data_IF_113624077253
#
_entry.id   IF_113624077253
#
_cell.length_a   1.000
_cell.length_b   1.000
_cell.length_c   1.000
_cell.angle_alpha   90.00
_cell.angle_beta   90.00
_cell.angle_gamma   90.00
#
_symmetry.space_group_name_H-M   'P 1'
#
loop_
_entity.id
_entity.type
_entity.pdbx_description
1 polymer ?
#
# COMPACT_ATOMS: atom_id res chain seq x y z
N UNK A 1 39.36 8.68 4.79
CA UNK A 1 38.30 8.96 5.62
C UNK A 1 37.08 7.89 5.46
N UNK A 2 37.06 7.09 6.47
CA UNK A 2 36.36 5.92 6.60
C UNK A 2 34.64 5.96 6.52
N UNK A 3 33.95 5.41 6.52
CA UNK A 3 32.49 5.04 5.82
C UNK A 3 32.24 3.63 5.98
N UNK A 4 32.67 2.86 6.83
CA UNK A 4 32.22 1.64 7.45
C UNK A 4 31.12 1.58 8.13
N UNK A 5 30.17 0.50 8.24
CA UNK A 5 29.11 -0.08 8.74
C UNK A 5 28.13 1.26 9.05
N UNK A 6 26.96 0.75 8.14
CA UNK A 6 25.24 0.99 8.51
C UNK A 6 24.95 0.03 7.81
N UNK A 7 25.00 -1.24 8.89
CA UNK A 7 24.73 -2.45 8.62
C UNK A 7 24.32 -3.48 10.08
N UNK A 8 23.82 -2.69 10.51
CA UNK A 8 23.21 -3.28 12.04
C UNK A 8 22.03 -2.81 12.85
N UNK A 9 21.32 -3.12 12.10
CA UNK A 9 19.98 -2.90 13.11
C UNK A 9 18.87 -4.34 12.80
N UNK A 10 20.00 -5.77 14.17
CA UNK A 10 18.67 -6.47 13.75
C UNK A 10 17.46 -6.07 15.13
N UNK A 11 16.96 -6.39 14.07
CA UNK A 11 15.30 -6.81 14.14
C UNK A 11 15.05 -8.15 14.92
N UNK A 12 15.17 -8.42 16.00
CA UNK A 12 15.83 -9.60 17.24
C UNK A 12 14.84 -9.46 18.37
N UNK A 13 13.32 -10.54 18.33
CA UNK A 13 12.82 -10.74 19.57
C UNK A 13 11.45 -10.03 19.63
N UNK A 14 10.44 -9.70 18.94
CA UNK A 14 9.54 -9.49 19.51
C UNK A 14 9.10 -11.08 20.03
N UNK A 15 9.16 -11.30 21.18
CA UNK A 15 8.83 -12.39 22.06
C UNK A 15 8.08 -11.95 23.60
N UNK A 16 6.54 -12.77 23.57
CA UNK A 16 5.53 -12.58 24.32
C UNK A 16 6.55 -12.91 26.32
N UNK A 17 5.74 -11.57 26.82
CA UNK A 17 5.85 -11.46 28.24
C UNK A 17 5.07 -10.68 29.16
N UNK A 18 4.05 -10.93 29.59
CA UNK A 18 3.53 -11.04 30.75
C UNK A 18 3.86 -9.73 31.50
N UNK A 19 2.54 -8.96 31.67
CA UNK A 19 2.46 -8.35 33.13
C UNK A 19 3.40 -8.01 34.23
N UNK A 20 4.05 -7.02 34.86
CA UNK A 20 4.26 -6.30 35.73
C UNK A 20 4.13 -4.73 35.82
N UNK A 21 3.66 -4.65 37.04
CA UNK A 21 3.27 -2.93 37.26
C UNK A 21 4.17 -2.39 38.34
N UNK A 22 4.53 -1.33 38.02
CA UNK A 22 5.06 -0.65 39.15
C UNK A 22 5.45 0.88 38.06
N UNK A 23 4.83 2.16 38.11
CA UNK A 23 4.30 3.03 39.33
C UNK A 23 5.65 3.90 39.45
N UNK A 24 4.88 5.51 39.29
CA UNK A 24 5.77 6.27 39.30
C UNK A 24 5.68 7.45 38.15
N UNK A 25 5.10 8.70 37.82
CA UNK A 25 5.25 9.84 38.25
C UNK A 25 6.54 10.46 37.18
N UNK A 26 5.76 11.64 36.49
CA UNK A 26 6.62 12.77 36.83
C UNK A 26 5.66 13.72 35.40
N UNK A 27 5.07 14.72 36.17
CA UNK A 27 4.75 15.74 35.07
C UNK A 27 5.19 16.54 34.73
N UNK A 28 5.61 17.41 33.36
CA UNK A 28 6.03 17.94 32.61
C UNK A 28 4.92 19.25 31.92
N UNK A 29 4.64 20.24 32.35
CA UNK A 29 3.96 21.19 31.71
C UNK A 29 4.59 21.80 30.68
N UNK A 30 4.12 21.59 29.39
CA UNK A 30 4.16 22.95 28.42
C UNK A 30 2.95 23.39 28.15
N UNK A 31 3.09 24.44 28.40
CA UNK A 31 1.34 25.96 27.97
C UNK A 31 2.12 26.64 26.92
N UNK A 32 1.48 26.36 25.99
CA UNK A 32 1.64 27.01 24.76
C UNK A 32 0.36 27.66 23.65
N UNK A 33 -0.06 29.18 24.35
CA UNK A 33 -1.25 29.61 24.40
C UNK A 33 -1.73 29.58 22.72
N UNK A 34 -3.22 29.56 22.63
CA UNK A 34 -4.19 30.07 21.22
C UNK A 34 -3.49 31.11 20.39
N UNK A 35 -3.81 30.13 19.02
CA UNK A 35 -4.19 31.18 18.18
C UNK A 35 -4.92 30.37 16.82
N UNK A 36 -6.45 30.65 17.30
CA UNK A 36 -7.50 30.09 16.74
C UNK A 36 -7.44 31.05 15.06
N UNK A 37 -7.29 30.01 13.88
CA UNK A 37 -7.81 30.45 12.62
C UNK A 37 -8.51 29.37 12.03
N UNK A 38 -9.91 30.12 12.29
CA UNK A 38 -11.41 29.40 11.34
C UNK A 38 -10.90 29.68 10.01
N UNK A 39 -10.34 28.44 9.28
CA UNK A 39 -10.95 28.48 7.95
C UNK A 39 -12.25 27.67 7.30
N UNK A 40 -13.12 28.39 7.33
CA UNK A 40 -14.07 27.90 6.82
C UNK A 40 -13.32 27.34 4.68
N UNK A 41 -13.83 26.28 4.76
CA UNK A 41 -13.37 25.60 3.64
C UNK A 41 -14.57 25.44 2.79
N UNK A 42 -15.32 25.84 1.98
CA UNK A 42 -16.37 25.46 0.90
C UNK A 42 -15.90 23.94 0.27
N UNK A 43 -16.89 22.89 0.16
CA UNK A 43 -17.01 21.60 -0.56
C UNK A 43 -16.97 22.12 -1.97
N UNK A 44 -15.07 21.58 -2.56
CA UNK A 44 -15.41 21.11 -4.00
C UNK A 44 -16.36 20.94 -4.74
N UNK A 45 -16.42 21.85 -5.89
CA UNK A 45 -17.58 21.52 -7.24
C UNK A 45 -17.41 20.26 -8.00
N UNK A 46 -18.77 19.56 -7.56
CA UNK A 46 -19.12 18.13 -8.23
C UNK A 46 -19.12 18.80 -9.75
N UNK A 47 -18.78 18.16 -11.01
CA UNK A 47 -18.68 18.53 -12.08
C UNK A 47 -20.02 17.38 -12.49
N UNK A 48 -21.23 18.13 -12.64
CA UNK A 48 -22.45 17.51 -13.16
C UNK A 48 -22.56 17.21 -14.42
N UNK A 49 -22.76 15.65 -14.62
CA UNK A 49 -22.84 15.56 -16.32
C UNK A 49 -24.16 15.96 -16.71
N UNK A 50 -24.55 17.16 -17.45
CA UNK A 50 -25.97 16.95 -18.14
C UNK A 50 -26.55 15.66 -18.76
N UNK A 51 -27.48 15.08 -17.89
CA UNK A 51 -28.65 14.55 -18.41
C UNK A 51 -29.05 16.17 -19.37
N UNK A 52 -29.47 15.76 -21.07
CA UNK A 52 -30.28 16.59 -21.48
C UNK A 52 -31.03 15.53 -22.88
N UNK A 53 -32.13 15.33 -22.78
CA UNK A 53 -33.40 14.72 -22.81
C UNK A 53 -33.49 15.06 -24.64
N UNK A 54 -33.96 13.46 -24.88
CA UNK A 54 -34.42 13.62 -26.50
C UNK A 54 -35.22 14.88 -27.21
N UNK A 55 -34.60 15.12 -28.65
CA UNK A 55 -35.90 15.50 -29.68
C UNK A 55 -34.89 15.31 -31.17
N UNK A 56 -36.07 15.32 -32.19
CA UNK A 56 -35.49 15.04 -33.60
C UNK A 56 -35.05 16.01 -34.04
N UNK A 57 -33.67 15.54 -35.31
CA UNK A 57 -34.04 15.96 -36.66
C UNK A 57 -32.48 15.69 -37.26
N UNK A 58 -32.77 14.95 -38.26
CA UNK A 58 -31.74 15.22 -39.52
C UNK A 58 -30.39 15.21 -40.16
N UNK A 59 -31.02 13.83 -40.49
CA UNK A 59 -29.95 13.06 -41.85
C UNK A 59 -28.46 13.90 -42.03
N UNK A 60 -27.48 12.91 -41.80
CA UNK A 60 -26.15 12.49 -42.95
C UNK A 60 -26.11 11.52 -43.29
N UNK A 61 -25.48 10.73 -44.22
CA UNK A 61 -25.32 9.53 -44.16
C UNK A 61 -23.65 9.09 -44.66
N UNK A 62 -23.35 8.14 -43.99
CA UNK A 62 -21.51 7.14 -44.09
C UNK A 62 -22.45 5.86 -44.27
N UNK A 63 -21.72 5.50 -45.30
CA UNK A 63 -21.74 3.87 -45.83
C UNK A 63 -20.71 3.01 -44.98
N UNK A 64 -20.93 1.34 -45.15
CA UNK A 64 -20.44 0.56 -44.51
C UNK A 64 -19.57 -0.10 -45.49
N UNK A 65 -18.47 -0.71 -44.79
CA UNK A 65 -18.12 -1.57 -45.56
C UNK A 65 -17.45 -2.90 -44.58
N UNK A 66 -17.90 -4.21 -45.28
CA UNK A 66 -17.98 -5.05 -44.49
C UNK A 66 -16.30 -5.82 -45.53
N UNK A 67 -15.63 -6.34 -44.49
CA UNK A 67 -15.50 -7.88 -44.59
C UNK A 67 -14.22 -8.10 -45.67
N UNK A 68 -13.50 -8.87 -44.90
CA UNK A 68 -13.09 -10.43 -45.28
C UNK A 68 -11.57 -10.97 -44.62
N UNK A 69 -11.74 -11.91 -43.84
CA UNK A 69 -10.66 -12.94 -42.97
C UNK A 69 -10.34 -13.87 -44.20
N UNK A 70 -9.08 -14.71 -44.21
CA UNK A 70 -9.02 -16.19 -44.69
C UNK A 70 -7.56 -15.97 -44.12
N UNK A 71 -7.44 -16.91 -43.25
CA UNK A 71 -6.56 -18.30 -42.67
C UNK A 71 -5.82 -19.01 -43.85
N UNK A 72 -4.43 -19.22 -43.46
CA UNK A 72 -3.61 -20.24 -43.47
C UNK A 72 -2.06 -19.95 -43.91
N UNK A 73 -1.21 -20.24 -43.05
CA UNK A 73 -0.17 -20.94 -43.60
C UNK A 73 0.85 -20.86 -41.92
N UNK A 74 1.53 -22.11 -41.98
CA UNK A 74 2.03 -22.27 -40.67
C UNK A 74 3.75 -21.94 -40.38
N UNK A 75 3.81 -21.57 -39.05
CA UNK A 75 4.62 -22.10 -38.31
C UNK A 75 6.11 -21.41 -38.59
N UNK A 76 6.52 -20.05 -38.08
CA UNK A 76 7.57 -19.89 -37.41
C UNK A 76 7.90 -18.82 -36.78
N UNK A 77 8.23 -18.92 -34.99
CA UNK A 77 8.56 -18.04 -33.87
C UNK A 77 9.14 -16.46 -34.63
N UNK A 78 8.73 -15.44 -34.53
CA UNK A 78 9.23 -14.00 -33.93
C UNK A 78 7.89 -12.66 -34.35
N UNK A 79 7.04 -12.55 -33.49
CA UNK A 79 5.97 -11.43 -33.68
C UNK A 79 6.48 -10.39 -32.81
N UNK A 80 7.89 -9.84 -32.89
CA UNK A 80 8.58 -8.28 -32.57
C UNK A 80 8.12 -7.15 -33.41
N UNK A 81 6.94 -6.04 -33.17
CA UNK A 81 6.67 -5.28 -34.13
C UNK A 81 7.95 -4.38 -34.02
N UNK A 82 8.58 -3.87 -35.15
CA UNK A 82 9.72 -3.27 -36.03
C UNK A 82 9.70 -1.80 -35.26
N UNK A 83 8.49 -0.99 -34.72
CA UNK A 83 8.83 -0.15 -33.89
C UNK A 83 9.23 -0.48 -32.37
N UNK A 84 8.72 -1.08 -31.79
CA UNK A 84 9.78 -2.04 -30.27
C UNK A 84 11.48 -2.05 -30.47
N UNK A 85 11.31 -2.62 -31.71
CA UNK A 85 12.82 -2.63 -31.86
C UNK A 85 13.29 -2.52 -31.68
N UNK A 86 12.73 -0.93 -32.75
CA UNK A 86 13.48 0.07 -32.90
C UNK A 86 13.70 1.03 -31.52
N UNK A 87 12.60 1.14 -30.28
CA UNK A 87 12.62 1.26 -29.40
C UNK A 87 13.72 0.80 -28.09
N UNK A 88 13.75 -0.27 -28.34
CA UNK A 88 14.84 -1.31 -27.82
C UNK A 88 16.19 -0.84 -28.17
N UNK A 89 16.71 -1.21 -29.17
CA UNK A 89 17.73 -0.65 -29.73
C UNK A 89 18.00 0.44 -29.12
N UNK A 90 17.31 1.94 -29.51
CA UNK A 90 17.20 3.24 -28.71
C UNK A 90 17.68 3.19 -27.43
N UNK A 91 17.16 2.53 -26.57
CA UNK A 91 17.19 2.41 -25.15
C UNK A 91 18.77 1.69 -24.95
N UNK A 92 18.95 0.62 -25.72
CA UNK A 92 20.28 0.10 -25.53
C UNK A 92 21.70 0.91 -25.60
N UNK A 93 21.72 1.12 -26.36
CA UNK A 93 22.25 2.91 -27.57
C UNK A 93 22.40 4.04 -25.96
N UNK A 94 21.39 4.41 -25.56
CA UNK A 94 21.41 5.22 -24.67
C UNK A 94 21.67 4.32 -23.27
N UNK A 95 21.60 3.32 -23.01
CA UNK A 95 21.97 3.04 -21.65
C UNK A 95 24.01 2.25 -21.85
N UNK A 96 24.13 2.49 -23.21
CA UNK A 96 25.51 2.36 -23.35
C UNK A 96 26.25 3.95 -23.50
N UNK A 97 25.12 4.73 -23.79
CA UNK A 97 26.03 6.54 -23.62
C UNK A 97 26.09 6.50 -22.24
N UNK A 98 25.32 6.41 -21.31
CA UNK A 98 25.32 6.64 -19.66
C UNK A 98 26.72 5.79 -19.05
N UNK A 99 26.80 4.30 -19.68
CA UNK A 99 27.87 3.61 -19.15
C UNK A 99 29.58 4.64 -19.26
N UNK A 100 29.45 4.92 -21.03
CA UNK A 100 30.76 6.11 -21.45
C UNK A 100 30.25 6.96 -20.84
N UNK A 101 29.14 7.79 -20.41
CA UNK A 101 29.58 8.89 -19.75
C UNK A 101 29.95 8.93 -18.06
N UNK A 102 29.67 7.19 -17.39
CA UNK A 102 30.09 7.36 -16.09
C UNK A 102 32.24 7.55 -16.34
N UNK A 103 32.47 6.66 -17.55
CA UNK A 103 33.81 6.09 -17.28
C UNK A 103 34.47 7.76 -17.96
N UNK A 104 33.78 8.83 -18.69
CA UNK A 104 34.45 9.85 -19.13
C UNK A 104 34.27 11.05 -17.95
N UNK A 105 33.51 10.94 -16.59
CA UNK A 105 33.31 11.72 -15.09
C UNK A 105 34.35 11.19 -14.42
N UNK A 106 34.87 10.25 -14.45
CA UNK A 106 36.03 9.67 -13.82
C UNK A 106 37.98 10.11 -14.41
N UNK A 107 37.83 10.93 -15.67
CA UNK A 107 38.57 10.21 -16.55
C UNK A 107 39.64 11.85 -17.24
N UNK A 108 38.13 13.06 -17.53
CA UNK A 108 38.83 13.76 -18.13
C UNK A 108 37.81 15.28 -17.85
N UNK A 109 38.56 16.28 -17.47
CA UNK A 109 38.56 17.35 -16.95
C UNK A 109 38.15 18.16 -18.53
N UNK A 110 38.68 17.91 -19.48
CA UNK A 110 38.93 18.60 -20.80
C UNK A 110 37.51 18.12 -22.41
N UNK A 111 36.57 17.85 -21.85
CA UNK A 111 35.79 17.83 -22.74
C UNK A 111 35.50 19.09 -23.89
N UNK A 112 35.60 19.76 -24.60
CA UNK A 112 34.94 20.78 -25.24
C UNK A 112 33.58 21.07 -25.19
N UNK A 113 33.28 22.12 -25.60
CA UNK A 113 31.37 22.23 -24.85
C UNK A 113 31.00 21.73 -25.93
N UNK A 114 30.96 21.68 -26.94
CA UNK A 114 30.44 21.26 -28.40
C UNK A 114 30.26 19.69 -27.96
N UNK A 115 30.70 18.99 -27.50
CA UNK A 115 30.35 17.51 -27.26
C UNK A 115 29.85 16.79 -25.42
N UNK A 116 30.26 18.20 -25.01
CA UNK A 116 29.88 18.36 -23.41
C UNK A 116 28.22 18.33 -23.56
N UNK A 117 27.51 19.39 -24.09
CA UNK A 117 26.06 19.65 -24.25
C UNK A 117 25.06 18.60 -24.91
N UNK A 118 25.73 18.05 -25.96
CA UNK A 118 25.02 17.05 -26.31
C UNK A 118 24.70 15.47 -25.70
N UNK A 119 26.06 14.65 -25.06
CA UNK A 119 25.84 13.93 -24.27
C UNK A 119 25.59 14.06 -22.73
N UNK A 120 25.01 15.77 -22.10
CA UNK A 120 24.78 15.55 -21.46
C UNK A 120 23.01 15.50 -21.24
N UNK A 121 22.42 16.04 -22.65
CA UNK A 121 21.04 15.98 -22.78
C UNK A 121 20.64 14.49 -23.09
N UNK A 122 21.68 13.75 -24.00
CA UNK A 122 21.72 12.35 -24.14
C UNK A 122 21.27 11.47 -22.51
N UNK A 123 22.25 11.87 -21.78
CA UNK A 123 22.50 11.29 -20.65
C UNK A 123 21.09 11.21 -19.61
N UNK A 124 20.00 12.40 -19.66
CA UNK A 124 19.32 13.48 -19.36
C UNK A 124 17.81 12.95 -19.80
N UNK A 125 18.15 12.49 -21.17
CA UNK A 125 17.32 11.63 -21.73
C UNK A 125 17.16 10.13 -21.67
N UNK A 126 18.39 9.87 -21.38
CA UNK A 126 18.33 7.93 -20.75
C UNK A 126 17.65 7.75 -19.29
N UNK A 127 18.23 9.18 -18.56
CA UNK A 127 17.54 8.56 -17.24
C UNK A 127 15.99 8.94 -17.30
N UNK A 128 15.59 9.70 -17.89
CA UNK A 128 14.05 9.72 -18.22
C UNK A 128 13.43 8.81 -18.68
N UNK A 129 13.86 8.41 -19.39
CA UNK A 129 13.12 7.25 -20.29
C UNK A 129 13.37 5.49 -19.39
N UNK A 130 14.38 5.40 -18.81
CA UNK A 130 14.67 4.70 -17.49
C UNK A 130 13.84 4.91 -16.48
N UNK A 131 13.21 5.98 -15.78
CA UNK A 131 12.58 5.96 -14.97
C UNK A 131 11.06 5.88 -15.50
N UNK A 132 10.65 6.49 -16.73
CA UNK A 132 9.35 6.24 -17.21
C UNK A 132 9.09 4.81 -17.23
N UNK A 133 10.27 3.76 -17.17
CA UNK A 133 10.02 2.03 -17.19
C UNK A 133 9.66 2.04 -15.97
N UNK A 134 10.44 2.21 -15.15
CA UNK A 134 10.29 1.64 -13.58
C UNK A 134 8.62 2.07 -12.76
N UNK A 135 8.24 3.45 -13.14
CA UNK A 135 7.06 4.21 -12.96
C UNK A 135 5.95 3.35 -13.52
N UNK A 136 6.37 2.94 -14.97
CA UNK A 136 5.11 1.68 -15.19
C UNK A 136 4.86 0.49 -14.92
N UNK A 137 6.20 -0.28 -14.80
CA UNK A 137 6.24 -1.35 -13.84
C UNK A 137 5.96 -1.48 -12.55
N UNK A 138 6.46 -0.28 -11.91
CA UNK A 138 5.91 -0.09 -9.84
C UNK A 138 4.03 0.55 -10.35
N UNK A 139 3.40 1.06 -11.37
CA UNK A 139 2.00 0.57 -11.17
C UNK A 139 1.35 -0.37 -11.65
N UNK A 140 2.05 -1.30 -12.51
CA UNK A 140 1.46 -2.72 -12.74
C UNK A 140 1.78 -3.18 -11.47
N UNK A 141 2.44 -3.16 -10.52
CA UNK A 141 2.45 -3.87 -8.94
C UNK A 141 1.91 -3.55 -8.33
N UNK A 142 1.20 -1.76 -8.26
CA UNK A 142 0.11 -1.05 -7.43
C UNK A 142 -0.93 -1.49 -8.11
N UNK A 143 -1.27 -1.85 -9.36
CA UNK A 143 -2.78 -2.09 -9.43
C UNK A 143 -3.31 -3.62 -8.96
N UNK A 144 -1.99 -4.55 -9.32
CA UNK A 144 -2.71 -5.85 -8.97
C UNK A 144 -2.36 -6.20 -7.34
N UNK A 145 -1.73 -5.59 -6.67
CA UNK A 145 -1.51 -5.79 -5.53
C UNK A 145 -2.90 -5.44 -4.73
N UNK A 146 -3.37 -4.30 -5.30
CA UNK A 146 -4.90 -3.81 -5.08
C UNK A 146 -6.07 -4.83 -5.30
N UNK A 147 -5.94 -5.63 -6.13
CA UNK A 147 -6.89 -6.49 -6.57
C UNK A 147 -6.44 -7.39 -5.62
N UNK A 148 -5.52 -7.95 -4.97
CA UNK A 148 -5.29 -8.98 -4.07
C UNK A 148 -5.97 -8.19 -2.87
N UNK A 149 -5.77 -6.94 -2.13
CA UNK A 149 -6.70 -6.57 -1.49
C UNK A 149 -7.95 -6.21 -1.39
N UNK A 150 -8.37 -5.87 -2.50
CA UNK A 150 -10.20 -6.17 -3.08
C UNK A 150 -10.62 -7.69 -2.67
N UNK A 151 -9.95 -8.33 -3.27
CA UNK A 151 -10.08 -10.05 -3.23
C UNK A 151 -10.38 -10.40 -1.68
N UNK A 152 -9.48 -9.66 -0.80
CA UNK A 152 -9.17 -10.27 0.93
C UNK A 152 -10.39 -9.53 1.37
N UNK A 153 -10.54 -8.79 0.82
CA UNK A 153 -11.78 -7.99 1.84
C UNK A 153 -13.28 -8.67 1.33
N UNK A 154 -12.80 -9.88 0.41
CA UNK A 154 -14.64 -10.72 0.38
C UNK A 154 -14.44 -11.86 1.22
N UNK A 155 -13.55 -11.81 2.46
CA UNK A 155 -13.46 -12.56 2.95
C UNK A 155 -15.00 -12.71 3.84
N UNK A 156 -15.54 -13.89 4.17
CA UNK A 156 -16.84 -14.14 5.15
C UNK A 156 -16.99 -15.10 5.71
N UNK A 157 -17.57 -15.67 6.78
CA UNK A 157 -17.45 -16.85 7.72
C UNK A 157 -17.32 -17.96 6.91
N UNK A 158 -17.88 -17.90 5.69
CA UNK A 158 -18.56 -19.35 5.01
C UNK A 158 -17.51 -19.54 3.36
N UNK A 159 -16.67 -18.41 3.35
CA UNK A 159 -15.98 -18.57 2.37
C UNK A 159 -13.96 -18.07 2.75
N UNK A 160 -14.11 -17.94 3.79
CA UNK A 160 -12.85 -17.65 3.99
C UNK A 160 -11.31 -18.14 3.86
N UNK A 161 -11.52 -19.51 3.61
CA UNK A 161 -10.15 -20.34 3.03
C UNK A 161 -9.99 -20.13 1.87
N UNK A 162 -11.24 -20.61 0.85
CA UNK A 162 -11.39 -20.29 -0.70
C UNK A 162 -10.82 -18.82 -1.25
N UNK A 163 -11.07 -17.86 -0.22
CA UNK A 163 -11.22 -16.48 -0.57
C UNK A 163 -9.70 -16.01 -0.48
N UNK A 164 -8.89 -16.89 0.49
CA UNK A 164 -7.71 -16.51 1.17
C UNK A 164 -6.78 -17.23 0.07
N UNK A 165 -7.00 -18.59 -0.49
CA UNK A 165 -6.29 -19.32 -1.35
C UNK A 165 -6.26 -18.58 -2.20
N UNK A 166 -7.34 -18.12 -2.75
CA UNK A 166 -7.46 -17.37 -4.22
C UNK A 166 -6.32 -16.05 -4.27
N UNK A 167 -6.64 -15.30 -3.20
CA UNK A 167 -5.68 -13.94 -2.77
C UNK A 167 -4.16 -14.18 -2.62
N UNK A 168 -4.00 -15.60 -2.48
CA UNK A 168 -2.52 -15.89 -2.16
C UNK A 168 -1.84 -16.52 -3.59
N UNK A 169 -2.75 -17.05 -4.32
CA UNK A 169 -2.80 -17.18 -5.97
C UNK A 169 -1.97 -16.03 -6.44
N UNK A 170 -3.15 -15.16 -6.90
CA UNK A 170 -3.68 -13.74 -7.08
C UNK A 170 -1.72 -12.91 -6.11
N UNK A 171 -1.30 -13.25 -5.48
CA UNK A 171 -0.19 -12.67 -4.47
C UNK A 171 1.10 -13.08 -5.30
N UNK A 172 1.03 -14.02 -5.35
CA UNK A 172 2.49 -14.97 -6.10
C UNK A 172 2.54 -14.81 -7.68
N UNK A 173 1.51 -14.40 -8.49
CA UNK A 173 1.35 -13.94 -9.44
C UNK A 173 1.88 -12.45 -9.30
N UNK A 174 1.12 -11.55 -8.65
CA UNK A 174 1.92 -10.07 -8.12
C UNK A 174 3.94 -10.20 -8.38
N UNK A 175 4.32 -11.41 -7.39
CA UNK A 175 5.49 -11.78 -7.59
C UNK A 175 5.97 -12.02 -8.57
N UNK A 176 5.60 -13.18 -9.24
CA UNK A 176 6.28 -13.99 -10.98
C UNK A 176 6.14 -12.89 -11.55
N UNK A 177 4.88 -12.06 -11.74
CA UNK A 177 5.06 -11.38 -13.09
C UNK A 177 4.97 -10.12 -13.21
N UNK A 178 5.03 -8.48 -11.87
CA UNK A 178 5.37 -7.58 -11.88
C UNK A 178 6.50 -7.00 -11.17
N UNK A 179 6.69 -7.85 -10.04
CA UNK A 179 7.99 -7.73 -8.79
C UNK A 179 9.04 -8.13 -9.99
N UNK A 180 8.84 -9.57 -10.88
CA UNK A 180 10.27 -10.07 -11.16
C UNK A 180 10.74 -8.77 -12.21
N UNK A 181 9.42 -8.06 -13.03
CA UNK A 181 9.48 -7.29 -14.01
C UNK A 181 10.59 -6.02 -13.44
N UNK A 182 9.77 -5.26 -12.32
CA UNK A 182 10.45 -4.31 -11.86
C UNK A 182 11.69 -4.75 -11.39
N UNK A 183 12.35 -5.36 -10.82
CA UNK A 183 13.79 -6.21 -10.78
C UNK A 183 14.52 -5.89 -11.58
N UNK A 184 13.85 -6.58 -12.73
CA UNK A 184 14.70 -6.30 -13.98
C UNK A 184 14.79 -4.57 -14.63
N UNK A 185 13.95 -4.03 -14.67
CA UNK A 185 14.30 -2.58 -14.93
C UNK A 185 14.94 -2.39 -13.98
N UNK A 186 14.99 -2.43 -12.72
CA UNK A 186 15.97 -1.56 -11.50
C UNK A 186 18.11 -1.77 -11.66
N UNK A 187 18.02 -3.43 -12.47
CA UNK A 187 19.38 -3.98 -12.47
C UNK A 187 20.00 -2.68 -13.43
N UNK A 188 21.19 -2.77 -13.10
CA UNK A 188 22.43 -1.89 -13.64
C UNK A 188 22.66 -0.39 -12.78
N UNK A 189 21.45 0.27 -12.13
CA UNK A 189 21.29 1.39 -11.59
C UNK A 189 21.35 1.43 -10.11
N UNK A 190 21.61 2.66 -9.78
CA UNK A 190 21.93 3.23 -8.10
C UNK A 190 20.21 3.30 -7.86
N UNK A 191 20.03 2.12 -7.52
CA UNK A 191 18.39 2.47 -7.00
C UNK A 191 17.71 3.25 -6.23
N UNK A 192 18.33 3.37 -5.17
CA UNK A 192 18.31 4.64 -4.29
C UNK A 192 18.01 5.82 -5.16
N UNK A 193 18.65 6.27 -6.11
CA UNK A 193 18.13 7.19 -6.87
C UNK A 193 16.86 7.53 -7.46
N UNK A 194 16.36 6.23 -7.79
CA UNK A 194 15.66 5.89 -8.78
C UNK A 194 14.18 5.63 -7.65
N UNK A 195 14.34 5.40 -5.89
CA UNK A 195 13.10 4.71 -5.07
C UNK A 195 11.91 5.42 -5.58
N UNK A 196 12.03 6.74 -5.60
CA UNK A 196 10.90 7.40 -5.77
C UNK A 196 9.66 7.02 -6.91
N UNK A 197 10.54 6.84 -7.72
CA UNK A 197 9.68 5.87 -8.99
C UNK A 197 8.84 4.90 -8.78
N UNK A 198 9.58 3.93 -7.85
CA UNK A 198 8.77 2.67 -7.64
C UNK A 198 8.73 2.21 -6.01
N UNK A 199 8.58 3.09 -5.52
CA UNK A 199 8.48 2.60 -3.79
C UNK A 199 6.85 2.86 -3.53
N UNK A 200 5.90 3.76 -4.35
CA UNK A 200 4.64 3.47 -4.40
C UNK A 200 4.05 1.87 -4.36
N UNK A 201 4.85 1.55 -5.38
CA UNK A 201 4.48 -0.14 -6.00
C UNK A 201 5.14 -1.06 -4.80
N UNK A 202 6.21 -0.49 -4.01
CA UNK A 202 6.53 -2.03 -3.06
C UNK A 202 5.76 -1.68 -1.95
N UNK A 203 5.23 -0.35 -1.38
CA UNK A 203 4.40 -0.32 -0.16
C UNK A 203 3.00 -0.59 -0.50
N UNK A 204 2.27 -0.78 -1.75
CA UNK A 204 1.13 -1.51 -2.08
C UNK A 204 1.44 -2.88 -1.89
N UNK A 205 2.45 -3.75 -2.47
CA UNK A 205 2.52 -4.79 -2.02
C UNK A 205 2.98 -5.39 -1.10
N UNK A 206 3.51 -4.86 0.28
CA UNK A 206 3.98 -4.79 1.32
C UNK A 206 2.70 -4.72 1.97
N UNK A 207 1.42 -3.68 1.78
CA UNK A 207 0.20 -3.92 2.46
C UNK A 207 -0.22 -5.35 1.84
N UNK A 208 -0.49 -5.41 0.52
CA UNK A 208 -1.49 -6.46 0.10
C UNK A 208 -0.74 -7.87 0.92
N UNK A 209 0.12 -8.20 0.76
CA UNK A 209 1.41 -8.98 1.37
C UNK A 209 1.17 -9.21 2.87
N UNK A 210 1.17 -8.58 4.00
CA UNK A 210 1.19 -7.87 5.30
C UNK A 210 -0.64 -8.18 5.17
N UNK A 211 -2.08 -8.20 4.49
CA UNK A 211 -3.05 -8.01 4.83
C UNK A 211 -3.39 -9.84 5.11
N UNK A 212 -2.90 -10.44 3.49
CA UNK A 212 -3.09 -11.79 3.63
C UNK A 212 -2.33 -12.78 4.33
N UNK A 213 -1.38 -12.30 4.60
CA UNK A 213 -0.59 -13.07 6.15
C UNK A 213 -1.37 -13.00 7.28
N UNK A 214 -1.88 -11.86 7.65
CA UNK A 214 -2.57 -11.59 9.02
C UNK A 214 -4.05 -12.34 8.73
N UNK A 215 -5.02 -12.15 7.38
CA UNK A 215 -5.73 -12.93 7.86
C UNK A 215 -5.68 -14.52 7.97
N UNK A 216 -4.55 -15.03 6.84
CA UNK A 216 -4.71 -16.46 7.14
C UNK A 216 -4.03 -17.04 8.42
N UNK A 217 -3.06 -15.81 9.40
CA UNK A 217 -2.39 -16.33 10.23
C UNK A 217 -2.33 -15.65 11.70
N UNK A 218 -3.11 -14.79 11.74
CA UNK A 218 -3.20 -13.96 13.10
C UNK A 218 -2.10 -12.67 13.28
N UNK A 219 -1.04 -13.27 12.54
CA UNK A 219 0.59 -12.44 12.92
C UNK A 219 0.71 -11.58 11.77
N UNK A 220 2.18 -10.41 11.92
CA UNK A 220 2.27 -9.82 11.20
C UNK A 220 3.44 -10.43 10.38
N UNK A 221 3.64 -10.31 8.88
CA UNK A 221 4.69 -10.60 7.91
C UNK A 221 5.65 -9.93 8.43
N UNK A 222 7.25 -10.24 8.67
CA UNK A 222 7.97 -9.20 9.25
C UNK A 222 8.91 -8.76 7.56
N UNK A 223 9.83 -7.80 8.22
CA UNK A 223 10.51 -7.67 6.49
C UNK A 223 11.27 -8.79 6.08
N UNK A 224 12.06 -9.20 6.94
CA UNK A 224 13.21 -10.40 6.29
C UNK A 224 12.08 -11.31 5.64
N UNK A 225 11.16 -11.92 6.41
CA UNK A 225 9.73 -13.17 5.47
C UNK A 225 9.53 -12.81 3.70
N UNK A 226 9.41 -11.07 3.69
CA UNK A 226 9.14 -10.69 2.74
C UNK A 226 10.61 -10.25 1.98
N UNK A 227 11.54 -10.06 2.06
CA UNK A 227 12.59 -9.92 1.65
C UNK A 227 13.24 -11.57 1.25
N UNK A 228 13.18 -12.62 2.08
CA UNK A 228 13.51 -14.03 1.54
C UNK A 228 12.46 -14.33 0.52
N UNK A 229 11.11 -14.01 0.10
CA UNK A 229 10.33 -14.80 -0.51
C UNK A 229 10.97 -14.02 -1.98
N UNK A 230 11.52 -12.96 -2.07
CA UNK A 230 11.51 -11.85 -3.45
C UNK A 230 13.18 -12.19 -3.69
N UNK A 231 13.83 -12.56 -3.08
CA UNK A 231 14.90 -12.95 -3.29
C UNK A 231 15.69 -14.24 -4.69
N UNK A 232 14.34 -15.23 -4.51
CA UNK A 232 15.02 -16.00 -5.96
C UNK A 232 14.63 -15.10 -7.58
N UNK A 233 14.18 -14.18 -6.95
CA UNK A 233 13.74 -13.39 -8.25
C UNK A 233 14.99 -12.31 -9.04
N UNK A 234 16.02 -12.50 -8.08
CA UNK A 234 17.23 -11.71 -8.77
C UNK A 234 18.47 -13.01 -8.76
N UNK A 235 18.78 -12.48 -9.83
CA UNK A 235 19.92 -13.23 -10.71
C UNK A 235 21.15 -13.31 -8.49
N UNK A 236 21.85 -14.39 -9.03
CA UNK A 236 22.79 -14.39 -8.41
C UNK A 236 23.97 -13.65 -8.15
N UNK A 237 24.37 -13.42 -9.37
CA UNK A 237 24.98 -12.36 -10.20
C UNK A 237 24.67 -10.91 -9.36
N UNK A 238 23.46 -10.44 -8.82
CA UNK A 238 23.04 -8.88 -9.18
C UNK A 238 22.59 -9.10 -7.62
N UNK A 239 22.96 -7.71 -7.37
CA UNK A 239 22.17 -7.49 -5.73
C UNK A 239 20.74 -7.71 -5.95
N UNK A 240 20.09 -8.23 -5.12
CA UNK A 240 18.78 -8.70 -4.87
C UNK A 240 18.11 -7.25 -4.52
N UNK A 241 17.11 -7.72 -5.32
CA UNK A 241 15.80 -6.17 -5.17
C UNK A 241 15.46 -6.36 -3.15
N UNK A 242 15.72 -5.37 -2.21
CA UNK A 242 15.76 -5.45 -0.63
C UNK A 242 15.25 -4.53 -0.67
N UNK A 243 13.15 -4.45 0.06
CA UNK A 243 12.03 -3.87 0.45
C UNK A 243 13.21 -3.31 1.36
N UNK A 244 13.18 -1.57 1.18
CA UNK A 244 14.05 -0.74 2.75
C UNK A 244 13.00 -0.63 3.53
N UNK A 245 13.77 -0.51 4.63
CA UNK A 245 12.57 -0.52 6.09
C UNK A 245 11.47 1.00 5.67
N UNK A 246 12.06 2.24 5.06
CA UNK A 246 10.92 3.04 5.30
C UNK A 246 9.80 2.18 4.29
N UNK A 247 9.86 1.67 3.33
CA UNK A 247 8.79 1.21 2.59
C UNK A 247 7.93 -0.13 3.67
N UNK A 248 8.56 -0.79 3.79
CA UNK A 248 8.13 -1.21 4.61
C UNK A 248 6.48 -1.31 6.08
N UNK A 249 7.61 0.46 6.35
CA UNK A 249 6.92 0.98 7.57
C UNK A 249 5.87 1.79 6.93
N UNK A 250 5.82 2.26 5.64
CA UNK A 250 4.77 3.07 5.29
C UNK A 250 3.75 1.96 4.43
N UNK A 251 4.27 1.01 4.04
CA UNK A 251 3.25 -0.09 3.97
C UNK A 251 2.49 -0.64 4.84
N UNK A 252 2.80 -0.74 5.77
CA UNK A 252 2.48 -1.21 7.34
C UNK A 252 1.38 0.03 7.84
N UNK A 253 1.76 1.03 7.79
CA UNK A 253 0.71 2.06 8.21
C UNK A 253 -0.45 2.18 7.19
N UNK A 254 -0.47 1.79 5.83
CA UNK A 254 -1.71 1.77 5.05
C UNK A 254 -2.20 0.76 5.30
N UNK A 255 -1.68 -0.40 5.87
CA UNK A 255 -2.74 -2.37 6.31
C UNK A 255 -3.09 -1.67 7.44
N UNK A 256 -2.82 -0.73 7.94
CA UNK A 256 -4.00 -0.53 9.23
C UNK A 256 -5.47 0.41 8.86
N UNK A 257 -5.55 0.94 7.83
CA UNK A 257 -6.41 1.39 7.05
C UNK A 257 -7.22 0.19 6.58
N UNK A 258 -6.95 -1.05 5.70
CA UNK A 258 -7.41 -2.07 5.28
C UNK A 258 -7.63 -3.15 5.94
N UNK A 259 -7.36 -3.16 7.74
CA UNK A 259 -7.90 -3.83 8.69
C UNK A 259 -8.54 -3.17 9.14
N UNK A 260 -9.09 -1.87 9.60
CA UNK A 260 -10.40 -0.90 9.97
C UNK A 260 -11.34 -1.42 8.98
N UNK A 261 -11.30 -1.16 7.66
CA UNK A 261 -12.39 -1.59 6.78
C UNK A 261 -12.62 -2.67 6.68
N UNK A 262 -11.96 -3.88 7.03
CA UNK A 262 -12.13 -5.62 7.18
C UNK A 262 -12.90 -5.43 8.88
N UNK A 263 -12.51 -4.97 9.89
CA UNK A 263 -13.12 -5.04 11.29
C UNK A 263 -14.27 -4.70 10.74
N UNK A 264 -14.35 -3.61 10.38
CA UNK A 264 -16.51 -2.82 10.20
C UNK A 264 -16.95 -3.98 9.65
N UNK A 265 -16.64 -4.90 8.73
CA UNK A 265 -17.16 -5.36 7.75
C UNK A 265 -17.54 -6.54 8.52
N UNK A 266 -16.40 -6.93 8.93
CA UNK A 266 -16.84 -8.25 10.41
C UNK A 266 -17.60 -7.98 11.29
N UNK A 267 -17.36 -6.70 11.86
CA UNK A 267 -18.59 -6.75 12.87
C UNK A 267 -19.82 -6.62 12.19
N UNK A 268 -20.56 -5.76 11.09
CA UNK A 268 -21.67 -5.88 10.36
C UNK A 268 -21.99 -7.63 10.23
N UNK A 269 -20.95 -8.74 10.27
CA UNK A 269 -21.04 -9.53 9.96
C UNK A 269 -21.42 -10.57 11.30
N UNK A 270 -21.41 -9.84 12.55
CA UNK A 270 -21.22 -10.53 13.68
C UNK A 270 -20.05 -10.83 14.55
N UNK A 271 -18.89 -11.01 13.98
CA UNK A 271 -17.97 -11.72 14.33
C UNK A 271 -17.06 -10.51 14.93
N UNK A 272 -17.80 -10.22 16.23
CA UNK A 272 -17.13 -9.01 17.19
C UNK A 272 -15.68 -9.16 17.43
N UNK A 273 -15.17 -10.86 17.71
CA UNK A 273 -14.19 -11.63 18.55
C UNK A 273 -13.12 -11.77 17.28
N UNK A 274 -13.02 -11.52 15.98
CA UNK A 274 -12.52 -11.46 14.90
C UNK A 274 -11.99 -9.43 15.18
N UNK A 275 -13.16 -9.00 14.66
CA UNK A 275 -12.87 -7.46 14.86
C UNK A 275 -11.80 -7.52 16.35
N UNK A 276 -12.22 -7.86 16.90
CA UNK A 276 -11.61 -7.19 18.57
C UNK A 276 -9.89 -7.76 18.34
N UNK A 277 -9.96 -8.67 17.65
CA UNK A 277 -7.93 -9.31 17.33
C UNK A 277 -8.08 -8.34 16.08
N UNK A 278 -8.24 -8.12 15.32
CA UNK A 278 -7.83 -6.83 14.74
C UNK A 278 -7.65 -5.17 15.14
N UNK A 279 -8.52 -5.12 15.95
CA UNK A 279 -8.11 -3.50 17.03
C UNK A 279 -6.72 -3.81 17.75
N UNK A 280 -6.69 -4.75 18.66
CA UNK A 280 -5.56 -5.29 19.25
C UNK A 280 -4.34 -5.52 18.29
N UNK A 281 -4.45 -5.85 17.16
CA UNK A 281 -3.43 -5.79 16.21
C UNK A 281 -2.80 -4.36 15.66
N UNK A 282 -3.99 -3.82 15.02
CA UNK A 282 -3.70 -2.15 14.85
C UNK A 282 -2.89 -1.60 15.74
N UNK A 283 -3.68 -1.64 17.21
CA UNK A 283 -3.23 -1.01 18.34
C UNK A 283 -1.77 -1.30 18.51
N UNK A 284 -1.43 -2.36 18.36
CA UNK A 284 0.03 -2.72 18.63
C UNK A 284 0.97 -2.27 17.63
N UNK A 285 0.38 -2.17 16.33
CA UNK A 285 1.03 -1.53 15.55
C UNK A 285 1.30 0.05 15.93
N UNK A 286 0.77 0.70 15.79
CA UNK A 286 0.05 1.85 16.03
C UNK A 286 0.93 2.20 17.37
N UNK A 287 1.34 1.80 18.60
CA UNK A 287 2.00 2.07 19.83
C UNK A 287 3.65 1.95 19.54
N UNK A 288 4.50 0.74 18.60
CA UNK A 288 5.13 0.54 18.28
C UNK A 288 6.13 1.91 17.30
N UNK A 289 5.01 1.59 16.09
CA UNK A 289 5.34 2.97 15.36
C UNK A 289 5.43 4.73 15.90
N UNK A 290 4.58 4.97 16.89
CA UNK A 290 5.07 6.10 17.53
C UNK A 290 6.07 6.36 18.28
N UNK A 291 7.00 4.94 18.00
CA UNK A 291 8.32 4.76 18.71
C UNK A 291 9.22 5.85 17.69
N UNK A 292 8.92 5.32 16.53
CA UNK A 292 9.76 4.82 15.33
C UNK A 292 9.29 6.39 14.77
N UNK A 293 8.30 6.65 14.31
CA UNK A 293 7.60 7.88 13.36
C UNK A 293 8.54 8.98 13.57
N UNK A 294 8.83 9.61 14.76
CA UNK A 294 9.61 10.93 15.33
C UNK A 294 11.33 10.92 14.33
N UNK A 295 11.66 9.35 14.36
CA UNK A 295 12.90 9.22 13.87
C UNK A 295 13.76 9.40 12.72
N UNK A 296 11.96 9.12 11.59
CA UNK A 296 12.35 8.83 9.79
C UNK A 296 12.63 10.12 9.40
N UNK A 297 13.30 9.55 8.48
CA UNK A 297 13.81 11.04 7.34
C UNK A 297 12.15 11.83 6.87
N UNK A 298 11.68 11.06 6.42
CA UNK A 298 10.24 11.37 5.62
C UNK A 298 9.19 11.70 6.57
N UNK A 299 9.38 13.09 7.86
CA UNK A 299 8.20 12.94 8.80
C UNK A 299 7.16 13.37 8.50
N UNK A 300 6.65 14.24 7.35
CA UNK A 300 5.61 14.61 6.95
C UNK A 300 4.21 13.46 6.50
N UNK A 301 4.81 12.32 6.01
CA UNK A 301 4.01 11.52 4.75
C UNK A 301 3.82 10.39 5.97
N UNK A 302 4.60 10.00 6.76
CA UNK A 302 4.48 8.95 7.84
C UNK A 302 4.01 9.83 9.25
N UNK A 303 3.64 11.05 9.66
CA UNK A 303 2.44 11.75 10.70
C UNK A 303 1.47 12.03 10.27
N UNK A 304 1.42 11.53 8.74
CA UNK A 304 -0.11 11.77 8.30
C UNK A 304 -0.54 10.72 8.30
N UNK A 305 -0.04 9.68 8.26
CA UNK A 305 -0.31 8.26 8.54
C UNK A 305 -0.03 7.96 9.70
N UNK A 306 0.04 8.34 10.30
CA UNK A 306 -0.08 8.09 12.32
C UNK A 306 -1.14 8.92 12.52
N UNK A 307 -1.41 9.90 11.92
CA UNK A 307 -2.85 10.56 12.37
C UNK A 307 -3.90 9.50 11.82
N UNK A 308 -3.99 8.91 10.44
CA UNK A 308 -5.12 8.00 9.75
C UNK A 308 -5.07 6.53 10.74
N UNK A 309 -3.79 6.47 10.92
CA UNK A 309 -3.73 5.05 11.93
C UNK A 309 -4.84 5.03 13.31
N UNK A 310 -4.31 6.58 14.35
CA UNK A 310 -5.16 6.50 15.17
C UNK A 310 -6.66 6.50 14.91
N UNK A 311 -7.14 7.04 13.99
CA UNK A 311 -8.28 7.55 13.65
C UNK A 311 -9.14 5.98 13.46
N UNK A 312 -7.85 5.09 11.80
CA UNK A 312 -8.57 3.85 12.54
C UNK A 312 -8.86 3.16 13.70
N UNK A 313 -8.23 2.79 14.61
CA UNK A 313 -8.17 2.45 15.95
C UNK A 313 -9.20 3.09 16.71
N UNK A 314 -9.79 4.13 16.16
CA UNK A 314 -10.88 4.73 17.07
C UNK A 314 -12.25 4.35 16.45
N UNK A 315 -12.16 4.65 15.39
CA UNK A 315 -13.50 3.63 14.26
C UNK A 315 -13.75 2.32 14.76
N UNK A 316 -12.59 1.33 15.19
CA UNK A 316 -12.92 -0.23 15.15
C UNK A 316 -13.53 -0.02 17.08
N UNK A 317 -12.89 0.35 17.79
CA UNK A 317 -12.67 0.71 18.93
C UNK A 317 -14.51 0.92 18.93
N UNK A 318 -14.50 2.21 18.54
CA UNK A 318 -16.24 2.87 18.89
C UNK A 318 -17.41 1.96 18.07
N UNK A 319 -17.05 1.24 16.84
CA UNK A 319 -18.06 -0.01 16.43
C UNK A 319 -18.34 -0.67 17.53
N UNK A 320 -17.32 -1.37 17.70
CA UNK A 320 -16.92 -2.59 18.95
C UNK A 320 -17.54 -2.51 19.74
N UNK A 321 -17.82 -1.35 20.60
CA UNK A 321 -18.56 -0.44 22.19
C UNK A 321 -19.91 -0.47 21.77
N UNK A 322 -20.10 0.28 20.63
CA UNK A 322 -21.22 0.67 20.11
C UNK A 322 -22.56 -0.65 19.91
N UNK A 323 -21.65 -1.60 19.59
CA UNK A 323 -22.53 -3.03 19.59
C UNK A 323 -22.27 -3.78 20.91
N UNK A 324 -21.40 -3.76 21.53
CA UNK A 324 -21.82 -4.02 23.02
C UNK A 324 -22.68 -3.91 23.96
N UNK A 325 -22.51 -2.09 23.49
CA UNK A 325 -23.86 -1.60 24.70
C UNK A 325 -25.14 -2.28 24.25
N UNK A 326 -25.24 -2.03 22.73
CA UNK A 326 -26.29 -2.20 22.12
C UNK A 326 -26.76 -3.89 22.69
N UNK A 327 -26.31 -4.49 22.63
CA UNK A 327 -26.22 -6.19 22.96
C UNK A 327 -26.65 -6.35 24.97
N UNK A 328 -26.22 -5.30 25.52
CA UNK A 328 -26.28 -5.52 27.21
C UNK A 328 -28.15 -4.69 27.25
N UNK A 329 -28.61 -3.91 26.36
CA UNK A 329 -29.63 -3.50 26.73
C UNK A 329 -30.85 -4.35 26.95
N UNK A 330 -31.12 -4.42 28.21
CA UNK A 330 -32.24 -5.13 28.86
C UNK A 330 -33.78 -4.55 27.65
N UNK A 331 -34.26 -5.16 27.22
CA UNK A 331 -36.02 -4.85 26.64
C UNK A 331 -36.71 -5.59 27.57
N UNK A 332 -37.87 -4.75 28.15
CA UNK A 332 -38.45 -5.20 28.32
C UNK A 332 -39.98 -5.56 28.11
N UNK A 333 -40.19 -6.91 27.84
CA UNK A 333 -40.80 -7.81 27.00
C UNK A 333 -42.20 -7.06 26.88
N UNK A 334 -42.24 -6.41 25.53
CA UNK A 334 -43.67 -5.74 25.47
C UNK A 334 -44.18 -7.03 24.86
N UNK A 335 -45.03 -7.53 25.40
CA UNK A 335 -45.72 -8.51 25.01
C UNK A 335 -46.12 -9.90 25.79
N UNK A 336 -46.28 -9.95 26.61
CA UNK A 336 -46.88 -10.42 27.63
C UNK A 336 -47.67 -8.94 28.71
N UNK A 337 -48.75 -9.42 28.05
CA UNK A 337 -49.82 -8.86 29.42
C UNK A 337 -49.38 -9.51 30.71
N UNK A 338 -49.34 -9.38 31.40
CA UNK A 338 -48.90 -9.33 32.89
C UNK A 338 -48.03 -8.88 33.83
N UNK A 339 -47.97 -7.78 34.08
CA UNK A 339 -47.13 -7.52 35.10
C UNK A 339 -47.99 -6.35 35.99
N UNK A 340 -48.06 -6.62 36.88
CA UNK A 340 -48.30 -5.90 38.25
C UNK A 340 -46.70 -5.61 39.03
N UNK A 341 -46.36 -4.45 38.43
CA UNK A 341 -45.29 -3.58 39.10
C UNK A 341 -45.32 -3.51 40.06
N UNK A 342 -45.06 -4.47 41.27
CA UNK A 342 -44.49 -4.15 42.63
C UNK A 342 -43.60 -3.66 42.90
N UNK A 343 -43.65 -2.14 42.54
CA UNK A 343 -42.30 -1.33 43.06
C UNK A 343 -41.58 -1.63 44.66
N UNK A 344 -40.71 -1.78 44.57
CA UNK A 344 -39.88 -1.86 46.04
C UNK A 344 -40.20 -0.41 46.44
N UNK A 345 -41.18 -0.60 47.72
CA UNK A 345 -39.82 -0.82 49.01
C UNK A 345 -40.09 1.21 49.60
N UNK A 346 -41.43 1.94 49.96
CA UNK A 346 -40.77 3.06 50.78
C UNK A 346 -42.14 2.42 51.88
N UNK A 347 -41.52 2.10 53.07
CA UNK A 347 -42.47 2.53 54.43
C UNK A 347 -42.47 3.64 54.88
N UNK A 348 -43.97 3.88 54.70
CA UNK A 348 -44.93 5.20 55.25
C UNK A 348 -44.53 4.99 56.91
N UNK A 349 -43.77 6.15 57.42
CA UNK A 349 -43.99 6.04 59.16
C UNK A 349 -45.21 6.91 59.30
N UNK A 350 -45.64 6.48 60.04
CA UNK A 350 -46.59 7.17 60.55
C UNK A 350 -46.68 7.79 62.52
#
# INVERSE_FOLDING_TARGET
>A
MDLLCYSDIKVSSIRTCTVCNCGATERQMFKSSAIHRLCLMAPKPQRFRHFGETALLGTATKKPRTLTTDATASAADSDSNPMKDAFSKYAAYLNDLQRVWQLLNLKTFRMNSVVREPLYRAHQIAYRMKREREVKASRDVTMNSKKVIFQVHRISKNNKEEVLEKAEKDLAAVVDQHISRLVKELQGTDFWKLRRAYSPGVQEYVEAATLCNFCKTGALLNLDQINASLRPLSDPSVEPLQINVLDYLLGLADLTGELMRLAIGRISDGELEFAQKICSFVREIHRELMLIAPKMDDASDMKTKMDVMLQSVMKIENACFSVHVRGSEYIPFLGSEDTNFSLLGVPEIE
#
